data_IF_330613587191
#
_entry.id   IF_330613587191
#
_cell.length_a   1.000
_cell.length_b   1.000
_cell.length_c   1.000
_cell.angle_alpha   90.00
_cell.angle_beta   90.00
_cell.angle_gamma   90.00
#
_symmetry.space_group_name_H-M   'P 1'
#
loop_
_entity.id
_entity.type
_entity.pdbx_description
1 polymer ?
#
# COMPACT_ATOMS: atom_id res chain seq x y z
N UNK A 1 8.70 -3.10 -16.18
CA UNK A 1 7.97 -1.87 -15.62
C UNK A 1 7.73 -2.84 -14.32
N UNK A 2 7.51 -1.91 -13.16
CA UNK A 2 7.18 -2.82 -11.83
C UNK A 2 5.73 -2.64 -11.60
N UNK A 3 5.14 -3.74 -11.27
CA UNK A 3 3.82 -4.36 -11.03
C UNK A 3 3.34 -2.76 -10.01
N UNK A 4 2.33 -1.78 -10.22
CA UNK A 4 2.31 -0.91 -8.98
C UNK A 4 1.12 -1.62 -8.03
N UNK A 5 1.16 -3.29 -7.89
CA UNK A 5 0.19 -3.56 -6.94
C UNK A 5 0.15 -3.86 -5.56
N UNK A 6 1.81 -3.60 -5.21
CA UNK A 6 1.93 -3.70 -3.99
C UNK A 6 1.54 -3.06 -2.88
N UNK A 7 1.34 -1.62 -3.25
CA UNK A 7 0.93 -1.01 -2.41
C UNK A 7 -0.81 -0.86 -1.53
N UNK A 8 -1.39 -1.87 -2.14
CA UNK A 8 -2.93 -1.84 -2.21
C UNK A 8 -3.55 -2.48 -1.56
N UNK A 9 -2.50 -3.74 -1.25
CA UNK A 9 -2.76 -4.92 -0.43
C UNK A 9 -4.01 -4.94 0.41
N UNK A 10 -3.87 -3.92 1.66
CA UNK A 10 -4.53 -3.98 2.48
C UNK A 10 -6.22 -3.37 2.16
N UNK A 11 -5.77 -3.12 1.19
CA UNK A 11 -7.50 -2.85 0.49
C UNK A 11 -7.91 -3.55 -0.10
N UNK A 12 -6.90 -4.50 -0.89
CA UNK A 12 -7.38 -5.50 -1.87
C UNK A 12 -7.83 -6.79 -0.47
N UNK A 13 -7.09 -6.76 0.41
CA UNK A 13 -7.71 -7.62 1.60
C UNK A 13 -9.15 -7.43 2.25
N UNK A 14 -9.57 -5.75 2.17
CA UNK A 14 -10.54 -5.40 2.61
C UNK A 14 -11.88 -5.56 1.70
N UNK A 15 -11.61 -5.40 0.52
CA UNK A 15 -12.30 -5.79 -0.82
C UNK A 15 -12.33 -7.01 -1.05
N UNK A 16 -12.17 -7.95 -0.40
CA UNK A 16 -11.68 -9.31 -0.93
C UNK A 16 -11.15 -9.26 -2.66
N UNK A 17 -10.40 -8.51 -2.60
CA UNK A 17 -9.75 -8.52 -4.37
C UNK A 17 -8.73 -9.68 -4.22
N UNK A 18 -8.10 -10.09 -5.43
CA UNK A 18 -7.13 -11.45 -5.87
C UNK A 18 -5.94 -10.35 -5.24
N UNK A 19 -5.11 -11.06 -4.14
CA UNK A 19 -3.75 -10.77 -3.77
C UNK A 19 -2.46 -10.90 -4.60
N UNK A 20 -1.94 -9.59 -5.22
CA UNK A 20 -1.23 -9.82 -6.22
C UNK A 20 0.50 -10.87 -5.41
N UNK A 21 1.06 -11.89 -6.49
CA UNK A 21 2.65 -12.08 -5.87
C UNK A 21 3.54 -11.11 -5.25
N UNK A 22 4.44 -11.13 -4.14
CA UNK A 22 5.09 -10.11 -3.72
C UNK A 22 6.53 -10.36 -4.22
N UNK A 23 7.31 -9.70 -4.60
CA UNK A 23 8.55 -9.85 -4.44
C UNK A 23 9.08 -8.66 -3.87
N UNK A 24 9.27 -9.06 -2.56
CA UNK A 24 10.41 -7.72 -1.67
C UNK A 24 11.28 -7.48 -2.14
N UNK A 25 12.22 -8.12 -2.68
CA UNK A 25 13.42 -8.01 -3.09
C UNK A 25 13.53 -6.77 -4.03
N UNK A 26 12.42 -6.74 -5.15
CA UNK A 26 12.46 -5.97 -6.37
C UNK A 26 11.52 -4.75 -5.82
N UNK A 27 10.45 -4.71 -4.51
CA UNK A 27 10.55 -3.29 -3.67
C UNK A 27 11.62 -2.39 -3.61
N UNK A 28 12.81 -2.68 -3.16
CA UNK A 28 13.44 -1.94 -2.39
C UNK A 28 15.21 -1.65 -3.86
N UNK A 29 14.84 -2.24 -4.73
CA UNK A 29 15.31 -2.26 -6.03
C UNK A 29 15.50 -1.23 -6.96
N UNK A 30 13.57 -0.42 -6.93
CA UNK A 30 13.34 0.48 -7.44
C UNK A 30 14.28 2.06 -7.94
N UNK A 31 15.00 1.76 -9.08
CA UNK A 31 15.49 3.06 -9.77
C UNK A 31 14.67 4.15 -10.78
N UNK A 32 14.35 4.94 -10.46
CA UNK A 32 13.86 6.09 -11.49
C UNK A 32 14.90 6.60 -12.04
N UNK A 33 14.86 7.25 -13.60
CA UNK A 33 15.61 8.08 -14.19
C UNK A 33 15.51 9.77 -14.11
N UNK A 34 14.02 9.97 -13.70
CA UNK A 34 13.52 11.16 -13.38
C UNK A 34 12.43 11.03 -12.31
N UNK A 35 12.63 12.36 -11.44
CA UNK A 35 11.38 12.44 -10.35
C UNK A 35 10.23 12.08 -10.58
N UNK A 36 9.59 12.74 -12.03
CA UNK A 36 8.43 12.57 -12.47
C UNK A 36 8.10 11.09 -12.73
N UNK A 37 8.63 10.23 -12.88
CA UNK A 37 8.14 8.84 -12.74
C UNK A 37 7.99 8.38 -11.68
N UNK A 38 8.45 8.81 -10.66
CA UNK A 38 8.13 8.52 -9.26
C UNK A 38 7.07 8.83 -8.78
N UNK A 39 7.08 10.53 -9.26
CA UNK A 39 5.36 10.71 -8.85
C UNK A 39 4.05 10.22 -9.74
N UNK A 40 4.52 9.96 -10.71
CA UNK A 40 3.82 9.75 -11.82
C UNK A 40 3.17 7.78 -11.34
N UNK A 41 4.10 7.27 -10.53
CA UNK A 41 3.51 6.32 -9.47
C UNK A 41 2.34 6.16 -8.59
N UNK A 42 3.29 7.09 -7.89
CA UNK A 42 2.06 7.48 -6.92
C UNK A 42 0.89 7.98 -7.47
N UNK A 43 0.64 8.86 -8.34
CA UNK A 43 -0.56 9.11 -9.11
C UNK A 43 -1.70 7.88 -9.82
N UNK A 44 -0.61 6.69 -10.51
CA UNK A 44 -1.28 5.69 -10.59
C UNK A 44 -1.73 4.72 -9.39
N UNK A 45 -1.06 4.40 -8.77
CA UNK A 45 -1.54 4.15 -6.92
C UNK A 45 -2.48 4.54 -6.53
N UNK A 46 -2.26 5.96 -6.23
CA UNK A 46 -3.84 6.51 -5.76
C UNK A 46 -4.85 6.11 -6.66
N UNK A 47 -5.13 6.01 -8.35
CA UNK A 47 -6.29 6.07 -8.70
C UNK A 47 -6.77 4.77 -9.31
N UNK A 48 -5.59 3.45 -9.10
CA UNK A 48 -5.68 2.29 -8.68
C UNK A 48 -6.67 1.73 -7.25
N UNK A 49 -6.14 2.69 -6.57
CA UNK A 49 -7.24 2.68 -4.78
C UNK A 49 -7.97 3.11 -5.19
N UNK A 50 -8.28 4.62 -5.59
CA UNK A 50 -9.75 5.34 -6.09
C UNK A 50 -10.63 4.23 -6.63
N UNK A 51 -10.14 3.65 -7.60
CA UNK A 51 -10.96 2.42 -7.97
C UNK A 51 -11.55 1.26 -7.67
N UNK A 52 -10.69 0.67 -6.78
CA UNK A 52 -10.82 -0.55 -6.18
C UNK A 52 -11.86 0.35 -5.14
N UNK A 53 -11.91 1.01 -4.45
CA UNK A 53 -12.72 1.10 -3.33
C UNK A 53 -14.00 1.70 -3.42
N UNK A 54 -14.40 1.84 -5.07
CA UNK A 54 -15.65 2.76 -5.18
C UNK A 54 -16.30 1.16 -6.14
N UNK A 55 -16.03 0.57 -5.94
CA UNK A 55 -16.65 -1.06 -6.59
C UNK A 55 -17.69 -1.04 -5.62
N UNK A 56 -19.00 -1.11 -6.13
CA UNK A 56 -20.15 -0.36 -5.04
C UNK A 56 -20.46 -2.79 -4.87
N UNK A 57 -20.90 -2.67 -3.26
CA UNK A 57 -21.73 -3.88 -3.07
C UNK A 57 -19.86 -4.96 -2.24
N UNK A 58 -18.71 -4.76 -2.88
CA UNK A 58 -17.55 -5.40 -2.59
C UNK A 58 -17.31 -5.31 -0.93
N UNK A 59 -17.64 -4.34 -0.77
CA UNK A 59 -17.16 -4.10 0.60
C UNK A 59 -18.42 -4.57 1.63
N UNK A 60 -17.45 -5.64 2.62
CA UNK A 60 -18.20 -6.53 3.64
C UNK A 60 -17.43 -6.21 4.66
N UNK A 61 -17.91 -5.70 5.63
CA UNK A 61 -16.59 -5.39 7.20
C UNK A 61 -16.37 -6.38 8.00
N UNK A 62 -17.79 -7.28 8.19
CA UNK A 62 -17.79 -8.44 9.14
C UNK A 62 -16.62 -9.39 9.01
N UNK A 63 -16.60 -9.79 7.36
CA UNK A 63 -15.86 -11.08 6.68
C UNK A 63 -14.49 -11.58 6.62
N UNK A 64 -14.08 -11.97 7.96
CA UNK A 64 -12.79 -12.46 7.54
C UNK A 64 -11.92 -12.97 6.78
N UNK A 65 -11.01 -12.22 6.01
CA UNK A 65 -10.31 -12.84 5.22
C UNK A 65 -8.90 -12.96 5.52
N UNK A 66 -8.05 -13.80 4.75
CA UNK A 66 -6.32 -14.01 4.86
C UNK A 66 -5.75 -12.84 4.19
N UNK A 67 -4.85 -12.24 4.82
CA UNK A 67 -3.96 -11.75 4.11
C UNK A 67 -2.39 -12.01 3.42
N UNK A 68 -1.85 -11.57 3.24
CA UNK A 68 -0.36 -12.05 2.89
C UNK A 68 0.45 -12.92 3.92
N UNK A 69 0.97 -13.44 3.39
CA UNK A 69 2.32 -14.51 4.42
C UNK A 69 3.33 -13.28 4.49
N UNK A 70 3.22 -13.35 5.92
CA UNK A 70 4.33 -12.59 6.72
C UNK A 70 5.59 -13.37 6.86
N UNK A 71 6.46 -13.30 6.58
CA UNK A 71 8.33 -13.75 6.62
C UNK A 71 8.34 -13.82 8.53
N UNK A 72 8.16 -12.64 8.78
CA UNK A 72 8.11 -12.39 10.24
C UNK A 72 7.29 -13.36 11.06
N UNK A 73 5.87 -13.34 10.95
CA UNK A 73 5.36 -14.57 11.54
C UNK A 73 5.22 -15.77 11.37
N UNK A 74 5.44 -16.21 10.59
CA UNK A 74 5.43 -17.54 9.94
C UNK A 74 3.90 -17.75 9.05
N UNK A 75 3.20 -17.36 9.17
CA UNK A 75 1.88 -16.92 8.82
C UNK A 75 1.00 -15.84 7.78
N UNK A 76 0.29 -16.01 7.52
CA UNK A 76 -1.02 -15.12 7.17
C UNK A 76 -1.65 -15.01 8.53
N UNK A 77 -2.44 -13.34 8.34
CA UNK A 77 -3.13 -12.99 9.50
C UNK A 77 -4.84 -13.25 8.69
N UNK A 78 -5.31 -13.68 9.89
CA UNK A 78 -7.04 -13.30 9.09
C UNK A 78 -7.45 -12.51 9.82
N UNK A 79 -8.06 -11.48 9.23
CA UNK A 79 -8.55 -9.85 9.47
C UNK A 79 -9.69 -9.97 8.95
N UNK A 80 -10.96 -8.54 9.87
CA UNK A 80 -11.97 -8.17 9.22
C UNK A 80 -11.89 -7.41 8.44
N UNK A 81 -12.87 -7.09 7.23
CA UNK A 81 -12.48 -6.13 6.00
C UNK A 81 -12.53 -4.88 6.76
N UNK A 82 -13.24 -4.52 7.68
CA UNK A 82 -13.00 -3.27 8.20
C UNK A 82 -11.60 -2.86 9.26
N UNK A 83 -11.30 -4.00 9.63
CA UNK A 83 -10.07 -3.88 10.11
C UNK A 83 -8.96 -3.97 9.19
N UNK A 84 -9.06 -4.33 8.02
CA UNK A 84 -7.91 -4.19 6.93
C UNK A 84 -8.23 -2.50 6.02
N UNK A 85 -9.51 -2.28 6.32
CA UNK A 85 -9.64 -0.94 5.31
C UNK A 85 -8.92 0.31 6.59
N UNK A 86 -8.99 0.20 7.92
CA UNK A 86 -8.81 1.09 8.61
C UNK A 86 -7.29 1.09 9.05
N UNK A 87 -6.49 -0.41 8.69
CA UNK A 87 -5.15 -0.67 9.09
C UNK A 87 -4.21 0.58 8.08
N UNK A 88 -5.48 0.00 6.47
CA UNK A 88 -4.14 0.95 5.33
C UNK A 88 -4.64 2.23 5.38
N UNK A 89 -5.68 2.92 5.97
CA UNK A 89 -5.66 4.24 6.20
C UNK A 89 -4.34 4.93 6.75
N UNK A 90 -4.58 4.11 8.23
CA UNK A 90 -3.65 4.56 9.56
C UNK A 90 -1.77 4.30 8.64
N UNK A 91 -1.58 3.06 8.04
CA UNK A 91 0.03 2.95 7.67
C UNK A 91 -0.30 4.11 6.41
N UNK A 92 -1.03 4.59 5.60
CA UNK A 92 -0.88 5.59 4.46
C UNK A 92 -0.42 6.93 5.63
N UNK A 93 -1.04 7.21 6.68
CA UNK A 93 -1.05 8.06 7.43
C UNK A 93 0.29 8.26 8.13
N UNK A 94 1.02 6.98 8.79
CA UNK A 94 2.10 6.73 8.90
C UNK A 94 3.52 7.12 7.62
N UNK A 95 2.94 6.60 6.60
CA UNK A 95 4.35 6.79 5.65
C UNK A 95 4.04 8.58 5.48
N UNK A 96 2.85 8.97 5.44
CA UNK A 96 2.93 10.64 5.12
C UNK A 96 3.85 11.44 6.01
N UNK A 97 3.80 10.90 7.53
CA UNK A 97 4.30 11.42 8.54
C UNK A 97 6.11 11.13 8.47
N UNK A 98 6.35 9.81 7.58
CA UNK A 98 7.59 10.01 7.59
C UNK A 98 8.28 10.52 5.81
N UNK A 99 7.52 10.68 5.14
CA UNK A 99 7.92 11.70 3.97
C UNK A 99 8.36 12.96 4.37
N UNK A 100 7.57 13.62 5.12
CA UNK A 100 7.06 14.53 6.02
C UNK A 100 8.74 15.03 6.77
N UNK A 101 9.16 13.90 7.62
CA UNK A 101 10.02 14.07 8.50
C UNK A 101 11.29 14.07 8.04
N UNK A 102 11.44 12.87 6.41
CA UNK A 102 12.46 12.88 5.73
C UNK A 102 12.76 14.33 4.93
N UNK A 103 11.41 15.03 4.03
CA UNK A 103 12.25 16.26 3.83
C UNK A 103 12.73 17.45 4.94
N UNK A 104 11.84 17.63 6.09
CA UNK A 104 12.38 18.35 6.96
C UNK A 104 14.16 18.62 7.07
N UNK A 105 14.43 17.22 7.13
CA UNK A 105 15.73 16.59 7.87
C UNK A 105 16.72 17.13 6.61
N UNK A 106 16.38 17.14 5.62
CA UNK A 106 16.77 16.98 3.92
C UNK A 106 16.79 18.82 3.74
N UNK A 107 15.78 19.19 4.20
CA UNK A 107 15.92 21.29 4.28
C UNK A 107 16.68 21.50 4.71
N UNK A 108 16.90 20.90 6.33
CA UNK A 108 17.20 20.80 7.35
C UNK A 108 19.13 21.17 7.09
N UNK A 109 19.59 20.39 6.20
CA UNK A 109 21.30 20.10 5.57
C UNK A 109 21.41 20.37 4.51
N UNK A 110 20.64 21.30 3.52
CA UNK A 110 20.38 22.02 2.66
C UNK A 110 21.37 23.40 2.82
N UNK A 111 20.50 24.06 3.92
CA UNK A 111 20.51 25.15 4.33
C UNK A 111 21.70 25.36 5.38
#
# INVERSE_FOLDING_TARGET
MPDPTITAAREMVAMGAPLPDRDRDAEFRTVVADPRELLATVDRLAADCGALLATEDAFEPATMRESHFRASSGRAEIVSGAWALLHAVEHLREHMGHIQLTRQLWDQREG
#
